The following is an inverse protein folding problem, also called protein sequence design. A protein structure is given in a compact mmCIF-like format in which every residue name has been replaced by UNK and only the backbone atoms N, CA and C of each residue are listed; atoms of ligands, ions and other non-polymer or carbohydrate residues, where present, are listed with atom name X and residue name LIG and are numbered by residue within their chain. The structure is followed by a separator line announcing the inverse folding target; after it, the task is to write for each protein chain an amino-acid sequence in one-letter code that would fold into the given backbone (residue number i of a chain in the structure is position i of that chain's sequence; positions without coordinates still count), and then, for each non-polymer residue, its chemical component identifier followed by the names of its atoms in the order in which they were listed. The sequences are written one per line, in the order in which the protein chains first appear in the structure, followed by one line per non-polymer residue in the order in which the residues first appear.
data_IF_474108710027
#
_entry.id   IF_474108710027
#
_cell.length_a   1.000
_cell.length_b   1.000
_cell.length_c   1.000
_cell.angle_alpha   90.00
_cell.angle_beta   90.00
_cell.angle_gamma   90.00
#
_symmetry.space_group_name_H-M   'P 1'
#
loop_
_entity.id
_entity.type
_entity.pdbx_description
1 polymer ?
#
# COMPACT_ATOMS: atom_id res chain seq x y z
N UNK A 1 19.71 14.88 -15.53
CA UNK A 1 19.29 15.05 -14.20
C UNK A 1 19.81 13.91 -13.52
N UNK A 2 20.28 13.59 -12.29
CA UNK A 2 20.78 13.18 -11.77
C UNK A 2 18.82 12.28 -10.72
N UNK A 3 18.10 11.61 -11.16
CA UNK A 3 16.94 11.13 -10.12
C UNK A 3 17.62 11.14 -8.87
N UNK A 4 17.59 11.68 -7.49
CA UNK A 4 17.17 11.40 -6.10
C UNK A 4 16.58 10.38 -6.05
N UNK A 5 17.21 8.94 -6.15
CA UNK A 5 16.38 8.08 -5.50
C UNK A 5 15.87 8.85 -3.97
N UNK A 6 14.33 8.73 -4.46
CA UNK A 6 13.55 9.27 -3.46
C UNK A 6 13.50 7.72 -2.68
N UNK A 7 13.95 7.49 -1.46
CA UNK A 7 13.58 6.62 -0.14
C UNK A 7 12.46 6.73 0.15
N UNK A 8 11.41 5.65 0.08
CA UNK A 8 10.10 6.35 0.68
C UNK A 8 10.17 6.14 2.30
N UNK A 9 9.87 6.84 2.56
CA UNK A 9 9.54 6.90 4.10
C UNK A 9 9.03 5.73 4.43
N UNK A 10 9.45 4.91 5.91
CA UNK A 10 9.19 4.00 6.37
C UNK A 10 9.27 3.56 8.40
N UNK A 11 8.50 2.97 8.88
CA UNK A 11 8.94 2.58 10.21
C UNK A 11 9.91 1.82 10.39
N UNK A 12 10.46 1.78 10.81
CA UNK A 12 12.07 1.12 12.03
C UNK A 12 11.61 0.84 12.69
N UNK A 13 11.76 -0.52 13.94
CA UNK A 13 12.25 -0.78 15.03
C UNK A 13 13.26 -1.26 15.13
N UNK A 14 14.24 -0.05 16.13
CA UNK A 14 15.42 -0.49 16.15
C UNK A 14 15.93 0.45 17.76
N UNK A 15 16.53 -0.05 18.43
CA UNK A 15 17.02 0.24 19.96
C UNK A 15 15.80 0.50 21.00
N UNK A 16 15.16 -0.32 20.91
CA UNK A 16 13.70 -0.78 21.45
C UNK A 16 12.64 0.35 21.91
N UNK A 17 13.00 1.01 20.31
CA UNK A 17 11.77 2.34 19.41
C UNK A 17 11.65 2.03 18.77
N UNK A 18 10.09 2.81 18.49
CA UNK A 18 9.83 3.02 16.78
C UNK A 18 10.22 4.14 16.33
N UNK A 19 10.90 4.31 15.19
CA UNK A 19 11.40 5.75 14.19
C UNK A 19 10.74 5.51 13.18
N UNK A 20 10.52 6.80 12.96
CA UNK A 20 10.26 6.96 11.38
C UNK A 20 11.15 7.77 10.62
N UNK A 21 11.62 7.40 9.61
CA UNK A 21 12.21 7.48 8.76
C UNK A 21 11.93 8.10 7.43
N UNK A 22 12.21 9.28 7.40
CA UNK A 22 11.70 10.51 6.44
C UNK A 22 12.13 9.94 4.60
N UNK A 23 11.71 10.07 3.60
CA UNK A 23 12.21 9.92 2.29
C UNK A 23 13.28 10.87 2.21
N UNK A 24 13.83 11.94 3.23
CA UNK A 24 14.76 13.15 2.85
C UNK A 24 14.73 13.34 4.79
N UNK A 25 15.63 13.50 5.17
CA UNK A 25 16.10 14.44 6.44
C UNK A 25 16.45 13.27 7.57
N UNK A 26 16.34 13.55 8.80
CA UNK A 26 16.56 13.11 9.55
C UNK A 26 16.01 11.78 9.77
N UNK A 27 15.86 10.91 10.78
CA UNK A 27 15.25 10.49 11.06
C UNK A 27 14.66 10.47 12.70
N UNK A 28 13.61 10.48 12.98
CA UNK A 28 12.67 11.21 14.20
C UNK A 28 12.20 9.82 15.01
N UNK A 29 11.71 9.92 16.47
CA UNK A 29 11.11 8.90 17.20
C UNK A 29 9.14 9.07 16.89
N UNK A 30 8.98 7.56 16.40
CA UNK A 30 7.48 7.54 16.26
C UNK A 30 6.60 8.68 16.77
N UNK A 31 6.80 8.77 17.75
CA UNK A 31 6.10 9.15 18.93
C UNK A 31 6.31 10.90 18.36
N UNK A 32 6.85 11.04 18.26
CA UNK A 32 7.30 12.51 18.12
C UNK A 32 6.68 12.98 16.98
N UNK A 33 7.16 11.77 15.93
CA UNK A 33 6.55 12.30 14.30
C UNK A 33 4.97 12.24 14.72
N UNK A 34 4.14 11.21 15.19
CA UNK A 34 2.51 10.98 15.39
C UNK A 34 2.21 12.02 16.31
N UNK A 35 3.09 12.44 17.47
CA UNK A 35 2.42 13.60 17.79
C UNK A 35 2.05 14.88 17.30
N UNK A 36 3.39 15.18 16.17
CA UNK A 36 3.53 16.03 15.35
C UNK A 36 2.49 16.25 14.19
N UNK A 37 2.40 15.53 13.85
CA UNK A 37 1.97 15.27 12.56
C UNK A 37 0.23 14.15 12.37
N UNK A 38 0.24 13.21 13.33
CA UNK A 38 -1.05 12.61 12.84
C UNK A 38 -1.98 13.34 13.63
N UNK A 39 -3.40 13.27 12.76
CA UNK A 39 -4.46 14.38 13.39
C UNK A 39 -5.30 12.74 13.91
N UNK A 40 -5.46 11.72 12.78
CA UNK A 40 -5.79 10.39 13.07
C UNK A 40 -5.22 9.14 12.88
N UNK A 41 -5.44 8.34 13.71
CA UNK A 41 -4.37 6.66 14.02
C UNK A 41 -5.65 5.88 13.48
N UNK A 42 -4.73 4.97 12.66
CA UNK A 42 -5.79 3.64 12.30
C UNK A 42 -4.97 2.52 12.88
N UNK A 43 -5.16 1.99 13.88
CA UNK A 43 -4.50 0.91 14.18
C UNK A 43 -5.49 -0.70 14.15
N UNK A 44 -4.76 -1.64 13.52
CA UNK A 44 -5.18 -2.47 13.00
C UNK A 44 -6.39 -2.58 12.22
N UNK A 45 -6.41 -1.52 11.09
CA UNK A 45 -7.14 -1.45 10.08
C UNK A 45 -8.87 -0.49 10.37
N UNK A 46 -8.89 0.08 12.06
CA UNK A 46 -9.70 0.92 12.58
C UNK A 46 -9.06 2.00 12.99
N UNK A 47 -9.57 3.06 12.57
CA UNK A 47 -9.85 4.52 13.01
C UNK A 47 -9.95 4.83 14.43
N UNK A 48 -8.44 5.28 15.15
CA UNK A 48 -8.98 5.27 16.47
C UNK A 48 -8.88 7.27 16.51
N UNK A 49 -9.08 8.19 16.88
CA UNK A 49 -8.92 9.12 17.44
C UNK A 49 -8.31 9.55 18.37
N UNK A 50 -7.50 10.65 18.51
CA UNK A 50 -6.57 11.14 19.82
C UNK A 50 -7.09 10.88 21.12
N UNK A 51 -8.50 11.82 21.29
CA UNK A 51 -9.56 11.04 22.22
C UNK A 51 -9.57 9.59 22.58
N UNK A 52 -9.27 8.91 22.38
CA UNK A 52 -9.75 7.62 22.23
C UNK A 52 -8.75 6.96 23.16
N UNK A 53 -9.09 5.89 24.36
CA UNK A 53 -7.99 5.57 25.50
C UNK A 53 -7.04 4.68 24.87
N UNK A 54 -6.99 3.79 23.72
CA UNK A 54 -6.35 3.02 23.03
C UNK A 54 -5.36 4.04 22.28
N UNK A 55 -5.06 5.28 21.62
CA UNK A 55 -3.97 5.92 21.32
C UNK A 55 -3.15 6.30 22.26
N UNK A 56 -1.71 5.57 21.71
CA UNK A 56 -0.89 6.00 22.77
C UNK A 56 0.69 6.42 21.59
N UNK A 57 0.90 7.33 21.66
CA UNK A 57 2.09 7.90 20.82
C UNK A 57 3.44 6.89 21.05
N UNK A 58 4.24 6.89 19.96
CA UNK A 58 4.88 5.51 19.85
C UNK A 58 4.67 3.87 19.87
N UNK A 59 3.48 3.90 19.80
CA UNK A 59 3.04 2.42 19.24
C UNK A 59 2.66 2.00 18.02
N UNK A 60 3.16 2.48 17.26
CA UNK A 60 2.35 2.56 15.68
C UNK A 60 3.70 1.20 15.24
N UNK A 61 2.97 0.58 14.35
CA UNK A 61 3.69 -0.33 14.02
C UNK A 61 4.36 -0.17 12.18
N UNK A 62 3.32 0.31 11.86
CA UNK A 62 3.07 0.67 10.17
C UNK A 62 3.14 2.65 10.06
N UNK A 63 3.28 2.74 8.34
CA UNK A 63 2.90 4.46 7.88
C UNK A 63 1.66 4.36 8.52
N UNK A 64 0.54 3.41 8.04
CA UNK A 64 -0.79 3.69 8.12
C UNK A 64 -0.85 3.95 9.43
N UNK A 65 -0.76 2.77 10.84
CA UNK A 65 -1.03 3.33 12.14
C UNK A 65 -0.23 4.83 12.52
N UNK A 66 0.37 5.56 12.19
CA UNK A 66 1.50 6.62 12.31
C UNK A 66 0.38 8.17 11.41
N UNK A 67 0.32 7.76 10.48
CA UNK A 67 -0.34 8.70 9.81
C UNK A 67 -1.87 8.91 9.78
N UNK A 68 -2.80 10.14 9.34
CA UNK A 68 -3.96 10.51 9.32
C UNK A 68 -4.17 9.93 7.48
N UNK A 69 -5.58 9.45 7.34
CA UNK A 69 -6.06 9.41 6.51
C UNK A 69 -5.70 10.12 5.04
N UNK A 70 -6.20 11.41 5.24
CA UNK A 70 -5.22 12.56 4.76
C UNK A 70 -3.90 12.81 3.75
N UNK A 71 -2.99 12.56 5.02
CA UNK A 71 -1.84 12.35 4.85
C UNK A 71 -1.13 11.31 3.91
N UNK A 72 -1.91 9.95 3.99
CA UNK A 72 -2.20 8.53 3.73
C UNK A 72 -2.53 9.07 1.77
N UNK A 73 -3.54 9.64 1.43
CA UNK A 73 -4.12 9.88 0.34
C UNK A 73 -3.34 11.15 -0.36
N UNK A 74 -2.98 12.00 0.14
CA UNK A 74 -1.84 12.84 -0.46
C UNK A 74 -0.51 11.77 -0.86
N UNK A 75 0.17 10.86 -0.09
CA UNK A 75 1.03 10.26 -0.82
C UNK A 75 0.98 9.48 -1.87
N UNK A 76 1.77 9.64 -2.85
CA UNK A 76 1.96 9.53 -4.35
C UNK A 76 2.58 8.07 -4.72
N UNK A 77 4.03 7.82 -3.44
CA UNK A 77 4.56 6.74 -3.60
C UNK A 77 4.30 5.42 -2.69
N UNK A 78 4.60 4.59 -3.50
CA UNK A 78 3.49 3.45 -3.06
C UNK A 78 3.36 2.09 -3.72
N UNK A 79 2.56 1.24 -3.61
CA UNK A 79 2.58 -0.01 -4.51
C UNK A 79 0.86 -0.45 -5.05
N UNK A 80 1.11 -0.29 -6.49
CA UNK A 80 -0.26 -1.67 -6.94
C UNK A 80 -0.09 -2.70 -6.68
N UNK A 81 -0.96 -3.14 -6.21
CA UNK A 81 -1.32 -4.42 -6.07
C UNK A 81 -2.34 -5.68 -6.62
N UNK A 82 -2.31 -6.72 -7.09
CA UNK A 82 -2.88 -7.24 -7.33
C UNK A 82 -3.62 -8.86 -6.01
N UNK A 83 -5.04 -8.83 -5.67
CA UNK A 83 -5.31 -9.75 -4.34
C UNK A 83 -6.38 -10.52 -5.11
N UNK A 84 -6.31 -11.65 -4.49
CA UNK A 84 -7.41 -12.46 -4.25
C UNK A 84 -7.73 -12.99 -3.22
N UNK A 85 -8.81 -13.63 -2.97
CA UNK A 85 -9.69 -14.38 -2.01
C UNK A 85 -10.47 -15.90 -2.70
N UNK A 86 -10.42 -16.63 -1.79
CA UNK A 86 -10.68 -18.21 -2.36
C UNK A 86 -12.76 -18.36 -2.89
N UNK A 87 -13.02 -17.41 -1.98
CA UNK A 87 -14.35 -17.02 -2.13
C UNK A 87 -14.98 -16.13 -3.38
N UNK A 88 -14.34 -15.59 -4.05
CA UNK A 88 -14.42 -14.87 -5.57
C UNK A 88 -13.83 -15.54 -6.37
N UNK A 89 -13.51 -16.77 -7.18
CA UNK A 89 -12.95 -17.53 -7.97
C UNK A 89 -12.74 -17.17 -9.14
N UNK A 90 -11.63 -16.91 -9.64
CA UNK A 90 -11.99 -15.90 -11.22
C UNK A 90 -11.84 -14.39 -11.21
N UNK A 91 -11.87 -14.32 -10.45
CA UNK A 91 -11.98 -12.58 -9.86
C UNK A 91 -10.48 -12.10 -9.00
N UNK A 92 -10.19 -10.81 -9.47
CA UNK A 92 -8.94 -10.51 -9.02
C UNK A 92 -8.83 -9.01 -9.03
N UNK A 93 -8.87 -8.19 -7.80
CA UNK A 93 -8.87 -7.64 -7.53
C UNK A 93 -7.58 -6.03 -7.16
N UNK A 94 -7.72 -5.26 -8.39
CA UNK A 94 -6.52 -4.05 -8.53
C UNK A 94 -6.89 -2.93 -7.93
N UNK A 95 -5.73 -2.75 -6.58
CA UNK A 95 -6.35 -1.71 -5.76
C UNK A 95 -4.38 -1.02 -5.19
N UNK A 96 -4.36 0.21 -4.55
CA UNK A 96 -3.47 0.89 -4.58
C UNK A 96 -3.17 0.93 -3.22
N UNK A 97 -1.96 1.28 -2.30
CA UNK A 97 -1.90 1.41 -1.09
C UNK A 97 -0.55 1.91 -0.47
N UNK A 98 -0.29 2.80 0.36
CA UNK A 98 1.25 2.94 0.56
C UNK A 98 2.05 1.84 0.85
N UNK A 99 1.25 1.22 1.75
CA UNK A 99 2.14 -0.61 1.86
C UNK A 99 1.05 -1.26 1.07
N UNK A 100 1.39 -2.39 0.52
CA UNK A 100 0.23 -3.34 -0.01
C UNK A 100 -0.26 -4.39 1.25
N UNK A 101 0.97 -4.87 1.80
CA UNK A 101 0.97 -5.58 3.16
C UNK A 101 -0.13 -5.37 4.07
N UNK A 102 0.13 -4.01 4.85
CA UNK A 102 -0.81 -3.42 5.54
C UNK A 102 -2.16 -3.68 4.87
N UNK A 103 -2.30 -3.10 3.78
CA UNK A 103 -4.07 -2.76 3.50
C UNK A 103 -4.11 -4.21 3.09
N UNK A 104 -3.39 -5.52 2.96
CA UNK A 104 -3.92 -6.43 2.64
C UNK A 104 -4.52 -7.60 4.11
N UNK A 105 -3.65 -6.83 5.03
CA UNK A 105 -3.94 -7.10 6.32
C UNK A 105 -5.39 -6.44 6.78
N UNK A 106 -5.51 -5.14 6.34
CA UNK A 106 -6.78 -4.70 6.48
C UNK A 106 -7.93 -5.51 6.23
N UNK A 107 -7.76 -5.90 5.06
CA UNK A 107 -8.64 -6.40 4.18
C UNK A 107 -8.98 -8.23 4.84
N UNK A 108 -8.13 -9.12 5.51
CA UNK A 108 -8.43 -10.03 6.38
C UNK A 108 -9.42 -9.99 7.51
N UNK A 109 -9.88 -8.85 8.05
CA UNK A 109 -10.61 -8.63 9.00
C UNK A 109 -11.99 -8.53 8.46
N UNK A 110 -12.47 -8.89 7.00
CA UNK A 110 -13.63 -9.26 6.62
C UNK A 110 -13.37 -10.46 6.00
N UNK A 111 -12.95 -11.10 6.26
CA UNK A 111 -13.11 -12.71 5.68
C UNK A 111 -12.81 -13.95 6.83
N UNK A 112 -13.68 -14.46 7.66
CA UNK A 112 -13.68 -15.21 8.87
C UNK A 112 -12.23 -16.42 8.85
N UNK A 113 -11.75 -16.62 7.22
CA UNK A 113 -10.41 -17.55 6.87
C UNK A 113 -9.42 -16.80 6.63
N UNK A 114 -9.34 -15.28 7.05
CA UNK A 114 -8.30 -14.48 6.55
C UNK A 114 -7.30 -14.93 5.46
N UNK A 115 -8.10 -15.57 4.49
CA UNK A 115 -7.28 -16.00 3.23
C UNK A 115 -7.34 -15.07 2.07
N UNK A 116 -6.73 -13.60 2.13
CA UNK A 116 -6.89 -12.73 1.24
C UNK A 116 -5.24 -13.07 0.51
N UNK A 117 -5.55 -12.66 -0.57
CA UNK A 117 -3.26 -13.37 -0.97
C UNK A 117 -3.27 -12.29 -2.32
N UNK A 118 -1.96 -12.07 -1.71
CA UNK A 118 -1.38 -10.42 -2.94
C UNK A 118 -0.67 -11.62 -3.60
N UNK A 119 -1.10 -11.59 -5.09
CA UNK A 119 -0.74 -12.44 -6.44
C UNK A 119 0.74 -11.95 -6.72
N UNK A 120 1.01 -10.97 -6.82
CA UNK A 120 1.41 -9.34 -7.54
C UNK A 120 1.51 -8.17 -7.01
N UNK A 121 2.57 -7.60 -7.35
CA UNK A 121 2.52 -6.13 -6.68
C UNK A 121 3.73 -4.98 -7.27
N UNK A 122 3.46 -3.62 -7.55
CA UNK A 122 4.52 -3.05 -8.21
C UNK A 122 4.67 -2.11 -7.30
N UNK A 123 5.92 -2.13 -7.36
CA UNK A 123 6.66 -0.31 -6.74
C UNK A 123 6.50 0.90 -7.52
N UNK A 124 6.00 1.62 -7.15
CA UNK A 124 5.70 3.31 -7.80
C UNK A 124 5.85 4.40 -7.21
N UNK A 125 6.68 5.75 -7.78
CA UNK A 125 6.59 6.58 -7.62
C UNK A 125 4.98 7.72 -7.53
N UNK A 126 3.92 7.08 -8.19
CA UNK A 126 2.80 7.58 -8.52
C UNK A 126 1.86 6.83 -8.17
N UNK A 127 1.37 5.76 -7.28
CA UNK A 127 0.65 4.94 -7.15
C UNK A 127 -0.59 5.25 -7.76
N UNK A 128 -1.27 6.66 -7.68
CA UNK A 128 -2.44 6.88 -7.98
C UNK A 128 -2.45 7.20 -9.58
N UNK A 129 -1.77 7.29 -10.39
CA UNK A 129 -2.01 6.87 -11.99
C UNK A 129 -1.38 5.88 -12.20
N UNK A 130 -0.41 4.91 -11.57
CA UNK A 130 -0.38 3.50 -11.89
C UNK A 130 -1.60 2.48 -11.96
N UNK A 131 -1.74 2.90 -10.47
CA UNK A 131 -3.38 2.07 -10.08
C UNK A 131 -4.18 2.55 -11.80
N UNK A 132 -4.92 3.77 -12.02
CA UNK A 132 -5.41 3.67 -13.15
C UNK A 132 -5.35 3.43 -14.58
N UNK A 133 -3.84 3.47 -14.90
CA UNK A 133 -3.39 2.75 -16.04
C UNK A 133 -3.57 1.12 -16.10
N UNK A 134 -3.30 0.34 -15.18
CA UNK A 134 -3.24 -1.07 -14.41
C UNK A 134 -4.86 -1.60 -14.85
N UNK A 135 -5.71 -0.69 -14.47
CA UNK A 135 -7.05 -0.79 -14.58
C UNK A 135 -7.35 -0.60 -15.85
N UNK A 136 -7.00 0.21 -16.92
CA UNK A 136 -6.89 0.19 -18.44
C UNK A 136 -6.74 -1.41 -18.41
N UNK A 137 -5.83 -1.37 -18.44
CA UNK A 137 -4.72 -2.90 -19.31
C UNK A 137 -5.48 -3.93 -18.64
N UNK A 138 -6.09 -4.73 -17.36
CA UNK A 138 -6.79 -5.04 -16.70
C UNK A 138 -8.34 -5.50 -17.65
N UNK A 139 -9.13 -3.86 -17.53
CA UNK A 139 -10.75 -4.24 -18.66
C UNK A 139 -9.84 -4.73 -19.46
N UNK A 140 -9.40 -4.18 -20.46
CA UNK A 140 -8.68 -4.84 -22.04
C UNK A 140 -8.58 -6.25 -22.17
N UNK A 141 -8.17 -7.18 -20.68
CA UNK A 141 -7.75 -8.59 -20.91
C UNK A 141 -8.53 -8.95 -20.01
N UNK A 142 -9.52 -8.25 -19.47
CA UNK A 142 -10.61 -9.36 -18.34
C UNK A 142 -11.70 -9.89 -19.34
N UNK A 143 -12.92 -10.13 -18.79
CA UNK A 143 -14.28 -10.81 -19.05
C UNK A 143 -14.79 -9.61 -18.82
N UNK A 144 -14.64 -9.63 -17.71
CA UNK A 144 -15.74 -8.69 -16.82
C UNK A 144 -15.13 -7.65 -15.79
N UNK A 145 -15.20 -6.34 -16.12
CA UNK A 145 -15.16 -5.51 -14.60
C UNK A 145 -16.39 -4.86 -13.53
N UNK A 146 -16.08 -5.35 -12.25
CA UNK A 146 -16.59 -5.06 -11.40
C UNK A 146 -16.06 -3.83 -9.99
N UNK A 147 -16.07 -2.56 -10.43
CA UNK A 147 -14.92 -1.55 -9.80
C UNK A 147 -14.30 -1.80 -10.11
N UNK A 148 -13.14 -2.44 -9.28
CA UNK A 148 -11.91 -2.42 -9.02
C UNK A 148 -11.31 -4.16 -9.24
N UNK A 149 -12.56 -5.09 -9.29
CA UNK A 149 -12.24 -6.40 -9.48
C UNK A 149 -12.34 -6.31 -10.95
N UNK A 150 -11.69 -7.32 -11.12
CA UNK A 150 -12.16 -7.95 -12.73
C UNK A 150 -11.68 -9.73 -12.67
N UNK A 151 -12.63 -10.05 -13.96
CA UNK A 151 -12.83 -11.11 -14.73
C UNK A 151 -11.47 -12.08 -14.82
N UNK A 152 -10.77 -12.70 -14.04
CA UNK A 152 -9.64 -12.79 -14.44
C UNK A 152 -8.75 -13.95 -14.50
N UNK A 153 -7.93 -14.60 -15.05
CA UNK A 153 -7.27 -15.88 -14.29
C UNK A 153 -6.00 -15.36 -13.85
N UNK A 154 -5.55 -15.95 -12.71
CA UNK A 154 -4.22 -15.64 -11.43
C UNK A 154 -3.32 -15.14 -13.06
N UNK A 155 -3.03 -16.55 -13.61
CA UNK A 155 -1.67 -16.59 -14.40
C UNK A 155 -1.53 -15.16 -15.52
N UNK A 156 -2.79 -15.20 -15.83
CA UNK A 156 -3.10 -13.57 -16.41
C UNK A 156 -2.64 -12.51 -15.99
N UNK A 157 -3.15 -12.30 -14.90
CA UNK A 157 -3.48 -11.40 -13.76
C UNK A 157 -1.41 -10.89 -13.57
N UNK A 158 -0.92 -12.19 -13.07
CA UNK A 158 0.87 -12.10 -13.10
C UNK A 158 1.58 -11.35 -14.04
N UNK A 159 1.26 -12.02 -14.87
CA UNK A 159 1.73 -11.42 -16.28
C UNK A 159 1.91 -10.44 -16.69
N UNK A 160 0.47 -9.82 -16.81
CA UNK A 160 0.72 -8.79 -17.24
C UNK A 160 1.28 -7.93 -15.69
N UNK A 161 1.73 -8.04 -14.79
CA UNK A 161 2.29 -7.58 -13.42
C UNK A 161 3.99 -7.67 -13.73
N UNK A 162 4.43 -8.81 -14.40
CA UNK A 162 5.69 -9.09 -14.49
C UNK A 162 6.24 -8.26 -15.76
N UNK A 163 5.26 -8.30 -16.26
CA UNK A 163 5.74 -7.16 -18.18
C UNK A 163 5.47 -6.29 -17.70
N UNK A 164 4.67 -5.25 -16.45
CA UNK A 164 5.22 -3.75 -16.21
C UNK A 164 6.25 -3.53 -15.34
N UNK A 165 6.78 -4.39 -14.73
CA UNK A 165 7.71 -4.57 -14.09
C UNK A 165 9.13 -4.52 -14.75
N UNK A 166 9.01 -5.43 -16.23
CA UNK A 166 10.27 -5.25 -16.88
C UNK A 166 10.24 -3.90 -18.11
N UNK A 167 9.08 -3.33 -18.17
CA UNK A 167 9.18 -2.06 -19.13
C UNK A 167 9.92 -1.14 -18.16
N UNK A 168 9.07 -0.95 -16.61
CA UNK A 168 9.81 0.00 -15.74
C UNK A 168 11.29 0.26 -15.65
N UNK A 169 11.94 -1.63 -15.60
CA UNK A 169 13.59 -1.45 -15.47
C UNK A 169 14.00 -0.94 -16.45
N UNK A 170 13.09 -1.25 -17.84
CA UNK A 170 13.99 -1.14 -18.92
C UNK A 170 13.93 0.62 -19.39
N UNK A 171 12.93 1.33 -18.70
CA UNK A 171 12.75 2.52 -18.57
C UNK A 171 13.90 3.29 -17.83
N UNK A 172 13.91 2.44 -16.71
CA UNK A 172 14.78 3.45 -16.02
C UNK A 172 16.58 3.05 -15.92
N UNK A 173 16.83 1.96 -16.71
CA UNK A 173 18.06 1.55 -17.42
C UNK A 173 18.50 2.25 -18.35
N UNK A 174 17.21 3.22 -19.11
CA UNK A 174 17.71 3.63 -20.52
C UNK A 174 17.80 5.18 -20.01
#
# INVERSE_FOLDING_TARGET
MTRSVITKAKTIYEDDEWWYVPSEGKRERLEQYANKNARRMWVNGKYIPRSHPLWKAGRFKSLDDAWSHEQIERTKEGEVYAIVNPAFMGWVKIGKAVNADDRCNGYQTSSPFRDYEIIARLETDNRHEKEGEMHRIFEHFAEERKGEWFKIDKVTAIKIFNYQLTEEENKDAA
#
